data_IF_259443280624
#
_entry.id   IF_259443280624
#
_cell.length_a   1.000
_cell.length_b   1.000
_cell.length_c   1.000
_cell.angle_alpha   90.00
_cell.angle_beta   90.00
_cell.angle_gamma   90.00
#
_symmetry.space_group_name_H-M   'P 1'
#
loop_
_entity.id
_entity.type
_entity.pdbx_description
1 polymer ?
#
# COMPACT_ATOMS: atom_id res chain seq x y z
N UNK A 1 -12.53 2.12 2.04
CA UNK A 1 -12.16 0.89 1.61
C UNK A 1 -12.64 0.89 0.44
N UNK A 2 -11.59 0.11 -0.05
CA UNK A 2 -11.45 -0.37 -1.78
C UNK A 2 -11.84 -1.55 -1.88
N UNK A 3 -13.42 -1.47 -3.02
CA UNK A 3 -13.77 -2.84 -3.14
C UNK A 3 -13.36 -3.44 -4.31
N UNK A 4 -12.86 -4.89 -4.13
CA UNK A 4 -12.65 -5.74 -5.03
C UNK A 4 -13.35 -6.96 -5.43
N UNK A 5 -13.63 -6.98 -6.38
CA UNK A 5 -14.52 -7.50 -7.19
C UNK A 5 -13.86 -8.48 -8.22
N UNK A 6 -13.72 -10.26 -7.21
CA UNK A 6 -13.24 -11.40 -7.90
C UNK A 6 -13.92 -12.12 -8.75
N UNK A 7 -13.37 -12.52 -9.89
CA UNK A 7 -14.43 -13.56 -10.70
C UNK A 7 -14.88 -14.89 -10.01
N UNK A 8 -15.45 -15.45 -9.54
CA UNK A 8 -15.95 -16.91 -8.94
C UNK A 8 -15.27 -18.21 -9.03
N UNK A 9 -14.82 -18.11 -10.59
CA UNK A 9 -14.37 -19.21 -11.26
C UNK A 9 -12.59 -19.44 -10.12
N UNK A 10 -11.83 -18.02 -9.55
CA UNK A 10 -11.08 -18.06 -8.74
C UNK A 10 -11.73 -18.19 -7.30
N UNK A 11 -12.57 -18.77 -6.68
CA UNK A 11 -12.84 -19.10 -5.60
C UNK A 11 -12.30 -20.12 -5.02
N UNK A 12 -11.66 -20.83 -4.08
CA UNK A 12 -11.51 -22.34 -3.72
C UNK A 12 -12.51 -22.15 -2.95
N UNK A 13 -12.43 -21.78 -1.59
CA UNK A 13 -12.89 -21.02 -0.49
C UNK A 13 -13.12 -20.27 -0.25
N UNK A 14 -14.10 -20.07 0.96
CA UNK A 14 -14.80 -18.88 1.70
C UNK A 14 -14.97 -19.47 3.10
N UNK A 15 -14.70 -18.78 3.73
CA UNK A 15 -14.93 -18.79 5.36
C UNK A 15 -15.00 -17.44 6.38
N UNK A 16 -15.58 -17.28 7.18
CA UNK A 16 -15.74 -16.15 7.80
C UNK A 16 -15.20 -15.34 8.17
N UNK A 17 -13.55 -15.94 8.30
CA UNK A 17 -12.49 -15.04 8.50
C UNK A 17 -11.52 -14.82 7.06
N UNK A 18 -11.74 -15.96 6.30
CA UNK A 18 -10.79 -16.21 5.19
C UNK A 18 -11.47 -16.39 3.61
N UNK A 19 -11.12 -16.06 3.06
CA UNK A 19 -11.45 -15.95 1.43
C UNK A 19 -9.55 -17.28 0.98
N UNK A 20 -9.78 -17.98 0.23
CA UNK A 20 -8.61 -18.61 -0.71
C UNK A 20 -8.97 -18.76 -1.72
N UNK A 21 -8.15 -18.30 -2.89
CA UNK A 21 -8.24 -17.60 -4.40
C UNK A 21 -7.33 -18.94 -5.24
N UNK A 22 -7.55 -19.06 -6.10
CA UNK A 22 -6.47 -20.07 -7.16
C UNK A 22 -6.64 -19.10 -8.38
N UNK A 23 -5.41 -17.81 -8.27
CA UNK A 23 -5.52 -16.56 -9.04
C UNK A 23 -4.85 -16.86 -9.91
N UNK A 24 -4.82 -17.25 -11.25
CA UNK A 24 -3.32 -17.12 -12.11
C UNK A 24 -2.56 -16.60 -12.05
N UNK A 25 -1.13 -16.34 -12.27
CA UNK A 25 -0.10 -15.95 -12.01
C UNK A 25 0.00 -14.64 -12.43
N UNK A 26 -0.63 -14.30 -13.76
CA UNK A 26 -0.10 -13.28 -14.72
C UNK A 26 -1.32 -11.79 -14.09
N UNK A 27 -2.40 -12.33 -13.13
CA UNK A 27 -3.16 -11.72 -12.14
C UNK A 27 -2.24 -11.43 -11.07
N UNK A 28 -1.52 -12.24 -10.36
CA UNK A 28 -0.60 -12.10 -9.43
C UNK A 28 0.36 -11.28 -9.06
N UNK A 29 0.65 -10.59 -10.79
CA UNK A 29 1.74 -10.19 -11.54
C UNK A 29 1.57 -9.16 -11.67
N UNK A 30 -0.18 -8.49 -11.39
CA UNK A 30 -0.56 -7.24 -11.95
C UNK A 30 -0.73 -6.56 -10.39
N UNK A 31 -1.28 -7.99 -9.31
CA UNK A 31 -1.64 -6.52 -8.32
C UNK A 31 -0.29 -6.73 -7.58
N UNK A 32 0.68 -7.43 -7.34
CA UNK A 32 1.93 -7.03 -6.63
C UNK A 32 3.04 -6.25 -7.27
N UNK A 33 2.65 -5.40 -8.69
CA UNK A 33 3.02 -4.44 -9.19
C UNK A 33 2.45 -3.03 -8.66
N UNK A 34 1.45 -3.12 -8.48
CA UNK A 34 0.77 -2.12 -7.77
C UNK A 34 0.60 -1.56 -6.80
N UNK A 35 1.21 -3.15 -6.04
CA UNK A 35 1.35 -2.85 -4.73
C UNK A 35 2.57 -2.46 -4.24
N UNK A 36 3.37 -2.93 -4.99
CA UNK A 36 5.14 -1.95 -5.11
C UNK A 36 4.95 -0.82 -5.45
N UNK A 37 4.25 -0.35 -6.61
CA UNK A 37 3.65 1.19 -6.91
C UNK A 37 3.23 2.03 -5.47
N UNK A 38 2.50 1.78 -4.95
CA UNK A 38 1.79 2.17 -3.40
C UNK A 38 3.09 1.92 -2.41
N UNK A 39 3.54 1.06 -1.88
CA UNK A 39 5.05 0.89 -1.01
C UNK A 39 5.78 2.27 -1.34
N UNK A 40 6.03 2.15 -2.41
CA UNK A 40 7.28 3.24 -3.43
C UNK A 40 6.30 4.81 -3.18
N UNK A 41 5.38 4.66 -2.88
CA UNK A 41 4.84 6.32 -2.77
C UNK A 41 4.61 6.30 -1.31
N UNK A 42 4.13 5.23 -0.81
CA UNK A 42 4.36 5.98 0.73
C UNK A 42 5.59 5.63 1.40
N UNK A 43 6.75 5.49 0.60
CA UNK A 43 7.82 5.32 1.18
C UNK A 43 8.68 7.29 0.78
N UNK A 44 8.06 7.79 -0.35
CA UNK A 44 8.37 9.08 -1.00
C UNK A 44 7.65 10.01 -0.09
N UNK A 45 6.52 9.56 0.66
CA UNK A 45 5.46 10.58 1.39
C UNK A 45 6.32 10.60 2.82
N UNK A 46 6.40 9.48 3.23
CA UNK A 46 7.21 9.54 4.92
C UNK A 46 8.31 10.24 4.63
N UNK A 47 9.51 10.39 3.61
CA UNK A 47 10.62 10.45 3.82
C UNK A 47 10.49 12.23 3.54
N UNK A 48 9.10 12.70 2.61
CA UNK A 48 9.09 14.25 2.94
C UNK A 48 9.02 14.65 4.12
N UNK A 49 7.51 13.95 4.22
CA UNK A 49 7.15 14.07 5.74
C UNK A 49 8.27 14.86 6.80
N UNK A 50 9.48 13.47 7.27
CA UNK A 50 10.22 13.87 8.15
C UNK A 50 11.61 15.18 7.50
N UNK A 51 11.48 15.28 6.32
CA UNK A 51 12.27 16.54 5.82
C UNK A 51 11.62 17.84 6.29
N UNK A 52 10.24 17.64 6.41
CA UNK A 52 9.32 19.02 6.35
C UNK A 52 9.31 18.76 8.08
N UNK A 53 9.79 18.19 8.97
CA UNK A 53 9.61 18.39 10.57
C UNK A 53 11.05 18.36 10.57
N UNK A 54 11.97 18.01 10.19
CA UNK A 54 13.70 18.70 10.29
C UNK A 54 13.89 19.76 10.42
N UNK A 55 12.77 20.18 8.72
CA UNK A 55 13.12 22.09 8.92
C UNK A 55 12.65 22.27 9.74
N UNK A 56 11.35 22.54 10.38
CA UNK A 56 10.56 23.31 11.20
C UNK A 56 11.17 23.15 12.24
N UNK A 57 11.66 21.78 12.73
CA UNK A 57 12.77 22.16 14.13
C UNK A 57 13.63 22.56 13.94
N UNK A 58 14.57 23.17 12.58
CA UNK A 58 15.40 24.12 12.41
C UNK A 58 15.01 25.32 12.74
N UNK A 59 14.14 25.64 11.84
CA UNK A 59 13.45 26.93 11.91
C UNK A 59 13.02 27.21 13.64
N UNK A 60 12.17 26.55 14.16
CA UNK A 60 11.94 26.66 15.63
C UNK A 60 13.14 27.07 16.02
N UNK A 61 14.23 26.42 15.87
CA UNK A 61 15.90 26.86 16.78
C UNK A 61 16.70 27.82 16.56
N UNK A 62 15.91 28.37 15.24
CA UNK A 62 16.76 29.76 15.08
C UNK A 62 15.90 30.88 15.64
N UNK A 63 14.43 30.62 15.93
CA UNK A 63 13.81 31.96 16.66
C UNK A 63 13.95 31.74 18.14
N UNK A 64 14.56 30.80 19.09
CA UNK A 64 14.41 30.43 20.17
C UNK A 64 16.03 31.51 20.57
#
# INVERSE_FOLDING_TARGET
MPLVTIPKRYLVSEDDESITLDLPESVLASLQRDYRKVKKAKGILQYQKEAMFAHLDTVRGEWE
#
